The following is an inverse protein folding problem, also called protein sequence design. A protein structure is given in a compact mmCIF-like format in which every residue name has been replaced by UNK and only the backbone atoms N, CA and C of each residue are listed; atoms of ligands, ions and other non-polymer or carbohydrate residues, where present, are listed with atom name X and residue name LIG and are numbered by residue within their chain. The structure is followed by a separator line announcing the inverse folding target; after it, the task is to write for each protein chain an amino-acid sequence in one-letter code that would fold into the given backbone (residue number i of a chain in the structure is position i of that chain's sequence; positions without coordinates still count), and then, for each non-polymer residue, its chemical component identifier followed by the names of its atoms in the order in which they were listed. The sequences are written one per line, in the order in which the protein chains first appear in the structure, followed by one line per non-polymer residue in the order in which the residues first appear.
data_IF_899822791321
#
_entry.id   IF_899822791321
#
_cell.length_a   1.000
_cell.length_b   1.000
_cell.length_c   1.000
_cell.angle_alpha   90.00
_cell.angle_beta   90.00
_cell.angle_gamma   90.00
#
_symmetry.space_group_name_H-M   'P 1'
#
loop_
_entity.id
_entity.type
_entity.pdbx_description
1 polymer ?
#
# COMPACT_ATOMS: atom_id res chain seq x y z
N UNK A 1 -9.40 -0.79 22.00
CA UNK A 1 -8.67 -1.25 20.67
C UNK A 1 -9.96 -0.46 19.89
N UNK A 2 -9.32 0.92 19.10
CA UNK A 2 -10.64 1.45 17.98
C UNK A 2 -10.17 1.02 16.72
N UNK A 3 -11.08 -0.34 16.19
CA UNK A 3 -11.27 -0.31 14.92
C UNK A 3 -11.98 0.39 14.27
N UNK A 4 -11.90 1.05 13.58
CA UNK A 4 -12.37 2.35 13.17
C UNK A 4 -12.14 1.80 11.09
N UNK A 5 -12.88 1.43 10.56
CA UNK A 5 -13.47 1.32 9.42
C UNK A 5 -12.97 2.39 7.99
N UNK A 6 -11.76 2.72 7.80
CA UNK A 6 -11.18 3.16 7.39
C UNK A 6 -11.51 2.80 5.46
N UNK A 7 -11.50 3.70 4.47
CA UNK A 7 -11.70 3.69 3.23
C UNK A 7 -10.10 3.91 2.57
N UNK A 8 -9.28 2.67 1.95
CA UNK A 8 -8.32 3.25 1.33
C UNK A 8 -8.36 2.29 -0.10
N UNK A 9 -6.76 3.30 -0.91
CA UNK A 9 -6.79 3.01 -1.90
C UNK A 9 -5.40 3.36 -2.85
N UNK A 10 -4.47 3.22 -3.62
CA UNK A 10 -3.27 3.36 -4.21
C UNK A 10 -3.37 4.09 -5.08
N UNK A 11 -2.93 5.43 -5.57
CA UNK A 11 -2.84 6.33 -6.18
C UNK A 11 -1.39 6.38 -6.43
N UNK A 12 -1.39 6.42 -8.24
CA UNK A 12 0.02 6.75 -8.88
C UNK A 12 -0.19 7.87 -9.84
N UNK A 13 0.52 8.44 -10.27
CA UNK A 13 0.62 9.28 -11.42
C UNK A 13 -0.50 9.31 -12.30
N UNK A 14 -0.86 7.76 -12.69
CA UNK A 14 -0.90 7.23 -14.31
C UNK A 14 -2.06 6.16 -13.79
N UNK A 15 -2.20 6.09 -12.79
CA UNK A 15 -3.30 4.62 -12.26
C UNK A 15 -3.66 4.84 -10.65
N UNK A 16 -4.71 4.58 -10.36
CA UNK A 16 -5.85 4.21 -9.16
C UNK A 16 -6.41 3.12 -8.96
N UNK A 17 -6.34 2.45 -7.84
CA UNK A 17 -7.42 1.03 -6.97
C UNK A 17 -8.74 1.85 -6.95
N UNK A 18 -9.57 0.93 -7.04
CA UNK A 18 -10.72 0.48 -6.34
C UNK A 18 -10.57 1.08 -4.87
N UNK A 19 -11.70 1.70 -3.86
CA UNK A 19 -11.70 1.94 -2.60
C UNK A 19 -12.33 0.68 -1.83
N UNK A 20 -10.83 0.30 -1.18
CA UNK A 20 -11.80 -0.92 -0.08
C UNK A 20 -11.32 -0.90 1.29
N UNK A 21 -12.47 -1.54 2.24
CA UNK A 21 -12.65 -1.22 3.68
C UNK A 21 -11.43 -2.05 4.30
N UNK A 22 -10.82 -1.38 5.19
CA UNK A 22 -9.75 -1.55 6.26
C UNK A 22 -9.70 -0.68 7.55
N UNK A 23 -9.11 -1.99 8.64
CA UNK A 23 -8.88 -1.61 10.11
C UNK A 23 -7.73 -0.60 10.08
N UNK A 24 -7.62 0.76 10.48
CA UNK A 24 -6.00 1.23 10.97
C UNK A 24 -5.93 1.14 12.70
N UNK A 25 -4.37 0.63 12.53
CA UNK A 25 -4.03 0.02 13.75
C UNK A 25 -2.90 1.40 14.16
N UNK A 26 -2.73 1.81 14.88
CA UNK A 26 -1.98 3.41 15.21
C UNK A 26 -0.51 2.29 16.17
N UNK A 27 0.80 2.02 15.65
CA UNK A 27 1.62 1.63 16.62
C UNK A 27 2.43 2.31 16.85
N UNK A 28 3.03 2.45 18.34
CA UNK A 28 3.87 3.21 18.85
C UNK A 28 5.30 3.17 18.82
N UNK A 29 5.63 1.61 18.17
CA UNK A 29 7.13 1.46 17.71
C UNK A 29 7.36 1.62 16.04
N UNK A 30 6.27 1.46 15.20
CA UNK A 30 6.31 1.57 13.97
C UNK A 30 6.56 2.79 13.15
N UNK A 31 7.39 3.47 12.48
CA UNK A 31 7.47 4.83 11.71
C UNK A 31 6.84 4.50 10.43
N UNK A 32 6.56 3.83 9.85
CA UNK A 32 6.01 3.14 8.57
C UNK A 32 4.73 2.64 8.39
N UNK A 33 4.18 2.85 7.60
CA UNK A 33 2.82 2.34 7.03
C UNK A 33 3.15 0.91 6.64
N UNK A 34 2.32 -0.55 7.49
CA UNK A 34 2.41 -1.81 6.95
C UNK A 34 1.08 -2.29 6.42
N UNK A 35 0.95 -3.26 5.54
CA UNK A 35 -0.30 -3.27 5.20
C UNK A 35 -0.13 -5.21 5.13
N UNK A 36 -1.27 -5.45 5.56
CA UNK A 36 -1.43 -6.73 5.36
C UNK A 36 -1.53 -7.59 3.84
N UNK A 37 -0.45 -8.74 4.30
CA UNK A 37 -1.15 -9.71 2.60
C UNK A 37 -2.24 -9.00 1.80
N UNK A 38 -3.50 -9.85 3.04
CA UNK A 38 -5.14 -9.58 2.67
C UNK A 38 -5.20 -8.40 1.79
N UNK A 39 -4.75 -7.34 2.29
CA UNK A 39 -5.13 -5.97 1.66
C UNK A 39 -4.16 -5.73 0.43
N UNK A 40 -2.89 -6.27 0.53
CA UNK A 40 -2.20 -6.04 -1.09
C UNK A 40 -3.13 -6.34 -1.80
N UNK A 41 -3.17 -7.93 -1.88
CA UNK A 41 -4.39 -8.69 -2.36
C UNK A 41 -5.36 -7.74 -2.89
N UNK A 42 -6.19 -7.36 -2.10
CA UNK A 42 -7.48 -6.58 -2.67
C UNK A 42 -7.32 -5.31 -3.07
N UNK A 43 -5.80 -4.77 -3.15
CA UNK A 43 -5.58 -3.52 -3.67
C UNK A 43 -4.63 -3.56 -4.92
N UNK A 44 -5.03 -5.30 -5.03
CA UNK A 44 -4.31 -5.43 -6.69
C UNK A 44 -2.93 -4.99 -6.64
N UNK A 45 -2.20 -5.84 -5.62
CA UNK A 45 -0.46 -4.79 -6.04
C UNK A 45 0.66 -6.49 -5.50
N UNK A 46 0.94 -6.55 -6.74
CA UNK A 46 2.49 -7.48 -6.61
C UNK A 46 3.52 -6.74 -6.46
N UNK A 47 4.34 -7.52 -5.22
CA UNK A 47 5.36 -7.48 -5.00
C UNK A 47 6.51 -7.96 -5.60
N UNK A 48 7.34 -7.04 -5.66
CA UNK A 48 8.41 -7.53 -6.56
C UNK A 48 9.68 -7.73 -6.12
N UNK A 49 10.53 -6.55 -5.64
CA UNK A 49 11.47 -6.37 -4.68
C UNK A 49 11.41 -5.85 -3.30
N UNK A 50 10.87 -6.46 -2.54
CA UNK A 50 10.33 -5.62 -1.51
C UNK A 50 11.32 -4.88 -0.51
N UNK A 51 12.41 -5.64 -0.48
CA UNK A 51 13.62 -4.75 0.49
C UNK A 51 14.08 -3.42 -0.29
N UNK A 52 13.38 -3.48 -1.79
CA UNK A 52 14.82 -2.12 -2.41
C UNK A 52 12.75 -1.36 -2.78
N UNK A 53 11.65 -1.49 -2.23
CA UNK A 53 10.58 -1.05 -2.57
C UNK A 53 9.92 -1.44 -3.55
N UNK A 54 9.92 -2.22 -4.36
CA UNK A 54 10.10 -2.25 -5.86
C UNK A 54 8.50 -3.46 -5.90
N UNK A 55 7.16 -2.52 -6.63
CA UNK A 55 6.05 -3.26 -6.80
C UNK A 55 5.43 -3.07 -7.79
N UNK A 56 4.33 -3.31 -8.16
CA UNK A 56 3.50 -3.33 -9.73
C UNK A 56 1.89 -3.32 -9.37
N UNK A 57 1.24 -2.54 -10.45
CA UNK A 57 0.28 -3.52 -10.03
C UNK A 57 -0.34 -4.68 -10.69
N UNK A 58 -1.29 -5.24 -10.24
CA UNK A 58 -1.18 -6.92 -10.96
C UNK A 58 -1.33 -6.91 -12.20
N UNK A 59 -2.67 -6.05 -13.03
CA UNK A 59 -3.01 -5.70 -14.21
C UNK A 59 -2.08 -5.53 -15.29
N UNK A 60 -0.59 -4.87 -14.42
CA UNK A 60 0.65 -3.92 -15.21
C UNK A 60 1.42 -4.88 -15.87
N UNK A 61 1.81 -4.96 -17.19
CA UNK A 61 2.73 -6.18 -17.56
C UNK A 61 3.73 -5.95 -16.61
N UNK A 62 5.22 -6.97 -16.53
CA UNK A 62 5.67 -7.10 -15.56
C UNK A 62 7.27 -6.29 -15.70
N UNK A 63 7.79 -5.36 -16.82
CA UNK A 63 8.33 -4.38 -16.72
C UNK A 63 8.28 -3.45 -16.25
N UNK A 64 6.39 -3.41 -15.94
CA UNK A 64 5.94 -1.51 -15.10
C UNK A 64 6.34 -1.84 -13.54
N UNK A 65 7.70 -1.65 -13.16
CA UNK A 65 7.60 -1.77 -11.73
C UNK A 65 7.99 -0.43 -11.72
N UNK A 66 7.08 -0.11 -10.14
CA UNK A 66 7.17 1.19 -9.45
C UNK A 66 7.78 1.00 -8.27
N UNK A 67 8.25 2.12 -7.83
CA UNK A 67 8.66 2.16 -6.41
C UNK A 67 7.87 2.80 -5.58
N UNK A 68 7.94 2.40 -4.10
CA UNK A 68 7.19 3.26 -3.04
C UNK A 68 7.73 4.67 -2.28
N UNK A 69 7.19 5.37 -2.41
CA UNK A 69 6.83 6.53 -2.60
C UNK A 69 8.22 6.90 -0.82
N UNK A 70 9.32 7.46 -0.41
CA UNK A 70 9.98 8.01 0.54
C UNK A 70 8.63 8.01 1.99
N UNK A 71 8.98 7.80 3.24
CA UNK A 71 8.09 8.09 4.27
C UNK A 71 8.07 9.74 4.16
N UNK A 72 6.56 9.80 4.52
CA UNK A 72 6.54 11.68 4.80
C UNK A 72 6.04 11.67 6.15
N UNK A 73 6.67 11.92 7.05
CA UNK A 73 6.70 12.40 8.68
C UNK A 73 6.47 13.71 8.40
N UNK A 74 4.78 13.98 9.03
CA UNK A 74 3.66 14.63 9.28
C UNK A 74 3.94 14.94 11.01
N UNK A 75 4.46 16.43 11.22
CA UNK A 75 4.78 17.07 12.14
C UNK A 75 4.21 18.31 12.78
#
# INVERSE_FOLDING_TARGET
MASRAVKIKVVAPDADTQYIDADAVVSPIADEVLLSDKMISELGLALEDVGKGHWRFMWEPKERVRRSEPPKYWR
#
